data_IF_448562476629
#
_entry.id   IF_448562476629
#
_cell.length_a   1.000
_cell.length_b   1.000
_cell.length_c   1.000
_cell.angle_alpha   90.00
_cell.angle_beta   90.00
_cell.angle_gamma   90.00
#
_symmetry.space_group_name_H-M   'P 1'
#
loop_
_entity.id
_entity.type
_entity.pdbx_description
1 polymer ?
#
# COMPACT_ATOMS: atom_id res chain seq x y z
N UNK A 1 2.00 16.65 0.38
CA UNK A 1 1.48 15.38 -0.73
C UNK A 1 2.92 14.27 -1.11
N UNK A 2 2.31 12.67 -0.67
CA UNK A 2 2.76 11.70 -0.23
C UNK A 2 3.82 11.86 -1.94
N UNK A 3 5.40 11.76 -2.09
CA UNK A 3 6.09 11.33 -2.82
C UNK A 3 5.72 10.02 -3.19
N UNK A 4 5.39 9.03 -4.21
CA UNK A 4 4.91 8.09 -4.23
C UNK A 4 5.63 6.78 -3.45
N UNK A 5 5.31 6.49 -2.18
CA UNK A 5 5.76 5.91 -1.36
C UNK A 5 5.86 4.41 -2.32
N UNK A 6 6.77 3.82 -3.11
CA UNK A 6 6.70 2.31 -3.59
C UNK A 6 6.86 1.66 -2.17
N UNK A 7 5.81 0.59 -2.44
CA UNK A 7 5.89 -0.53 -1.34
C UNK A 7 6.11 -1.66 -2.28
N UNK A 8 6.40 -2.87 -1.85
CA UNK A 8 6.57 -3.91 -2.20
C UNK A 8 5.85 -5.04 -1.34
N UNK A 9 5.06 -6.26 -2.34
CA UNK A 9 4.09 -6.64 -2.47
C UNK A 9 4.72 -7.79 -0.92
N UNK A 10 3.97 -8.08 -0.04
CA UNK A 10 4.50 -8.53 0.98
C UNK A 10 3.82 -10.44 1.29
N UNK A 11 3.30 -10.74 -0.06
CA UNK A 11 3.20 -12.55 0.14
C UNK A 11 3.86 -13.26 -0.32
N UNK A 12 4.74 -14.00 0.37
CA UNK A 12 5.31 -14.97 0.47
C UNK A 12 5.84 -15.67 -1.82
N UNK A 13 6.91 -15.03 -1.66
CA UNK A 13 7.74 -15.59 -3.65
C UNK A 13 7.22 -14.00 -4.64
N UNK A 14 6.38 -13.22 -4.00
CA UNK A 14 6.14 -12.08 -4.73
C UNK A 14 6.63 -10.72 -4.29
N UNK A 15 7.67 -10.40 -5.20
CA UNK A 15 8.26 -9.27 -4.21
C UNK A 15 7.93 -7.81 -5.42
N UNK A 16 6.77 -7.81 -6.09
CA UNK A 16 6.47 -6.97 -7.26
C UNK A 16 6.35 -5.47 -6.47
N UNK A 17 7.03 -4.32 -7.00
CA UNK A 17 6.56 -3.16 -6.74
C UNK A 17 4.92 -2.88 -6.70
N UNK A 18 4.47 -1.95 -5.68
CA UNK A 18 3.14 -1.33 -5.57
C UNK A 18 3.53 -0.06 -6.06
N UNK A 19 2.78 0.51 -6.50
CA UNK A 19 2.54 2.34 -7.05
C UNK A 19 1.30 2.35 -6.79
N UNK A 20 0.56 3.68 -7.30
CA UNK A 20 -0.60 4.34 -7.38
C UNK A 20 -1.23 3.50 -7.73
N UNK A 21 -1.18 2.66 -9.03
CA UNK A 21 -1.61 2.02 -9.76
C UNK A 21 -2.65 1.05 -8.93
N UNK A 22 -1.86 0.36 -7.85
CA UNK A 22 -2.46 -1.31 -7.15
C UNK A 22 -3.16 -0.44 -5.82
N UNK A 23 -3.43 0.89 -5.43
CA UNK A 23 -3.96 1.90 -4.57
C UNK A 23 -5.71 2.01 -4.69
N UNK A 24 -5.94 1.08 -3.73
CA UNK A 24 -7.38 0.31 -3.65
C UNK A 24 -8.31 1.29 -2.70
N UNK A 25 -7.43 1.79 -1.78
CA UNK A 25 -7.85 2.43 -0.45
C UNK A 25 -7.15 3.19 0.14
N UNK A 26 -7.47 4.35 0.36
CA UNK A 26 -6.83 5.56 1.77
C UNK A 26 -7.81 5.64 2.88
N UNK A 27 -7.79 5.40 3.97
CA UNK A 27 -8.13 5.36 5.23
C UNK A 27 -7.66 6.11 6.25
N UNK A 28 -8.19 7.54 6.30
CA UNK A 28 -7.87 8.46 7.82
C UNK A 28 -8.28 8.06 8.80
N UNK A 29 -7.41 7.89 9.95
CA UNK A 29 -7.48 7.80 11.02
C UNK A 29 -6.90 9.02 11.86
N UNK A 30 -6.84 9.06 13.27
CA UNK A 30 -6.89 9.69 14.45
C UNK A 30 -5.02 8.83 14.89
N UNK A 31 -5.17 8.31 14.59
CA UNK A 31 -3.44 7.58 14.62
C UNK A 31 -2.79 7.52 13.33
N UNK A 32 -3.70 7.98 12.18
CA UNK A 32 -3.02 8.09 10.52
C UNK A 32 -3.17 7.62 9.68
N UNK A 33 -2.51 7.34 8.21
CA UNK A 33 -3.70 7.34 7.18
C UNK A 33 -2.95 5.81 6.62
N UNK A 34 -4.02 4.76 6.36
CA UNK A 34 -3.92 3.44 5.96
C UNK A 34 -3.84 3.23 4.44
N UNK A 35 -2.97 3.07 3.38
CA UNK A 35 -3.28 2.83 2.02
C UNK A 35 -2.97 1.22 2.08
N UNK A 36 -4.39 0.66 1.45
CA UNK A 36 -4.36 -0.72 1.32
C UNK A 36 -3.71 -1.03 -0.15
N UNK A 37 -2.99 -1.86 -0.92
CA UNK A 37 -2.70 -2.02 -2.50
C UNK A 37 -3.21 -3.28 -2.58
N UNK A 38 -3.71 -3.58 -3.56
CA UNK A 38 -4.03 -4.78 -4.53
C UNK A 38 -3.00 -4.98 -5.82
N UNK A 39 -2.08 -5.93 -5.41
CA UNK A 39 -1.08 -6.71 -5.78
C UNK A 39 -1.76 -7.56 -7.30
N UNK A 40 -1.79 -7.54 -8.37
CA UNK A 40 -1.81 -8.87 -9.48
C UNK A 40 -1.84 -9.88 -8.59
N UNK A 41 -1.00 -10.71 -8.05
CA UNK A 41 -0.89 -11.67 -7.66
C UNK A 41 -1.95 -11.86 -6.54
N UNK A 42 -3.22 -11.12 -6.22
CA UNK A 42 -4.37 -11.47 -5.45
C UNK A 42 -3.97 -11.25 -4.08
N UNK A 43 -3.11 -10.83 -3.68
CA UNK A 43 -2.61 -10.34 -2.38
C UNK A 43 -2.72 -8.85 -1.83
N UNK A 44 -2.99 -8.76 -0.38
CA UNK A 44 -3.19 -6.99 -0.01
C UNK A 44 -1.76 -6.56 0.74
N UNK A 45 -1.37 -5.39 0.41
CA UNK A 45 -0.57 -4.81 1.20
C UNK A 45 -0.76 -3.47 2.02
N UNK A 46 -0.91 -3.94 2.81
CA UNK A 46 -1.16 -2.36 3.50
C UNK A 46 -0.07 -1.53 4.22
N UNK A 47 0.24 -0.18 4.20
CA UNK A 47 1.18 0.82 4.93
C UNK A 47 0.76 1.74 5.73
N UNK A 48 1.10 2.12 6.32
CA UNK A 48 0.46 3.26 7.74
C UNK A 48 1.73 4.29 7.38
N UNK A 49 1.04 5.57 7.44
CA UNK A 49 1.79 6.83 7.26
C UNK A 49 1.52 7.52 8.63
N UNK A 50 2.41 7.87 9.46
CA UNK A 50 1.56 9.03 10.38
C UNK A 50 1.89 10.68 9.93
N UNK A 51 1.08 11.66 10.33
CA UNK A 51 1.05 12.51 10.15
C UNK A 51 1.61 12.95 11.06
#
# INVERSE_FOLDING_TARGET
MIETLRCACEAAGCDRDLAEQQLMLTMETDAGTRHAYECDCGAVTITITKG
#
